data_IF_620856833630
#
_entry.id   IF_620856833630
#
_cell.length_a   1.000
_cell.length_b   1.000
_cell.length_c   1.000
_cell.angle_alpha   90.00
_cell.angle_beta   90.00
_cell.angle_gamma   90.00
#
_symmetry.space_group_name_H-M   'P 1'
#
loop_
_entity.id
_entity.type
_entity.pdbx_description
1 polymer ?
#
# COMPACT_ATOMS: atom_id res chain seq x y z
N UNK A 1 7.93 6.91 -52.99
CA UNK A 1 7.91 6.80 -51.36
C UNK A 1 6.14 6.98 -51.75
N UNK A 2 5.59 5.58 -50.79
CA UNK A 2 4.48 5.50 -50.30
C UNK A 2 4.56 6.65 -49.08
N UNK A 3 3.48 7.33 -49.14
CA UNK A 3 3.01 8.30 -47.74
C UNK A 3 2.96 7.65 -46.55
N UNK A 4 3.49 8.42 -45.55
CA UNK A 4 3.78 7.83 -44.23
C UNK A 4 2.72 7.63 -43.63
N UNK A 5 2.24 6.68 -43.45
CA UNK A 5 0.79 7.27 -42.64
C UNK A 5 1.00 7.72 -40.94
N UNK A 6 0.16 8.72 -40.59
CA UNK A 6 0.61 9.01 -39.12
C UNK A 6 0.60 8.15 -38.38
N UNK A 7 1.23 8.55 -36.97
CA UNK A 7 0.93 7.50 -36.10
C UNK A 7 -0.25 7.36 -35.40
N UNK A 8 -0.75 6.17 -35.41
CA UNK A 8 -2.04 5.61 -35.22
C UNK A 8 -2.03 5.97 -33.52
N UNK A 9 -2.90 6.67 -32.92
CA UNK A 9 -3.03 7.50 -31.62
C UNK A 9 -3.05 6.15 -30.86
N UNK A 10 -2.50 5.34 -30.14
CA UNK A 10 -3.04 4.94 -28.95
C UNK A 10 -3.73 5.18 -28.44
N UNK A 11 -5.11 4.36 -27.95
CA UNK A 11 -6.39 5.04 -27.04
C UNK A 11 -5.54 5.01 -25.70
N UNK A 12 -5.99 6.19 -24.77
CA UNK A 12 -5.35 6.69 -23.63
C UNK A 12 -6.56 5.94 -22.50
N UNK A 13 -5.98 5.39 -21.68
CA UNK A 13 -6.77 4.65 -20.61
C UNK A 13 -7.60 5.51 -19.95
N UNK A 14 -8.69 4.90 -19.56
CA UNK A 14 -9.78 6.04 -18.91
C UNK A 14 -8.73 6.20 -17.30
N UNK A 15 -9.09 7.54 -16.88
CA UNK A 15 -8.33 7.87 -15.70
C UNK A 15 -8.64 6.60 -14.53
N UNK A 16 -7.97 5.77 -13.83
CA UNK A 16 -8.61 5.64 -12.73
C UNK A 16 -9.25 6.39 -11.67
N UNK A 17 -10.40 5.96 -10.78
CA UNK A 17 -10.89 6.50 -9.10
C UNK A 17 -9.74 6.88 -8.67
N UNK A 18 -9.91 7.77 -8.05
CA UNK A 18 -8.53 8.34 -7.37
C UNK A 18 -8.66 7.33 -5.74
N UNK A 19 -10.06 7.25 -5.47
CA UNK A 19 -10.27 6.22 -4.45
C UNK A 19 -9.50 5.13 -4.18
N UNK A 20 -9.61 4.29 -5.47
CA UNK A 20 -9.14 2.95 -5.93
C UNK A 20 -6.88 3.08 -5.50
N UNK A 21 -6.68 4.36 -6.11
CA UNK A 21 -5.46 4.91 -5.84
C UNK A 21 -4.63 5.29 -4.69
N UNK A 22 -6.12 5.15 -3.27
CA UNK A 22 -5.37 5.50 -1.76
C UNK A 22 -5.23 4.12 -1.39
N UNK A 23 -4.34 4.17 -0.47
CA UNK A 23 -4.01 2.90 0.13
C UNK A 23 -4.20 2.82 1.76
N UNK A 24 -4.37 4.09 2.09
CA UNK A 24 -5.30 4.41 2.97
C UNK A 24 -6.36 3.24 3.57
N UNK A 25 -7.37 3.43 2.52
CA UNK A 25 -8.26 2.65 3.15
C UNK A 25 -8.87 1.46 3.28
N UNK A 26 -7.78 0.62 2.36
CA UNK A 26 -7.03 -0.64 2.49
C UNK A 26 -6.66 -1.24 3.82
N UNK A 27 -5.65 -0.22 4.91
CA UNK A 27 -4.89 -0.51 5.94
C UNK A 27 -5.95 -0.32 6.49
N UNK A 28 -6.34 0.85 6.47
CA UNK A 28 -7.41 1.11 7.56
C UNK A 28 -8.75 -0.13 7.93
N UNK A 29 -9.21 -0.64 6.98
CA UNK A 29 -10.43 -1.63 6.66
C UNK A 29 -9.42 -2.52 7.22
N UNK A 30 -8.34 -3.19 7.31
CA UNK A 30 -7.71 -4.83 7.69
C UNK A 30 -7.57 -4.25 8.78
N UNK A 31 -6.87 -2.76 9.37
CA UNK A 31 -6.90 -2.73 10.88
C UNK A 31 -7.94 -2.90 11.81
N UNK A 32 -8.88 -2.26 10.88
CA UNK A 32 -10.45 -2.21 11.91
C UNK A 32 -11.02 -3.66 11.67
N UNK A 33 -10.84 -4.58 10.55
CA UNK A 33 -11.03 -5.78 10.64
C UNK A 33 -10.39 -6.75 11.42
N UNK A 34 -9.45 -6.64 11.80
CA UNK A 34 -8.56 -7.46 12.76
C UNK A 34 -8.60 -7.05 14.25
N UNK A 35 -8.90 -6.03 14.49
CA UNK A 35 -9.28 -5.30 15.76
C UNK A 35 -10.15 -5.68 16.33
N UNK A 36 -11.09 -5.65 15.72
CA UNK A 36 -12.86 -6.30 15.87
C UNK A 36 -12.84 -7.77 16.12
N UNK A 37 -12.05 -8.55 14.99
CA UNK A 37 -11.57 -9.78 15.42
C UNK A 37 -11.06 -10.52 16.61
N UNK A 38 -10.21 -9.78 16.79
CA UNK A 38 -9.49 -9.86 18.13
C UNK A 38 -10.49 -9.71 19.81
N UNK A 39 -11.09 -8.44 19.00
CA UNK A 39 -12.02 -8.29 20.52
C UNK A 39 -13.35 -9.32 20.40
N UNK A 40 -13.77 -9.86 19.57
CA UNK A 40 -14.72 -11.06 19.35
C UNK A 40 -14.07 -12.01 20.29
N UNK A 41 -12.90 -12.51 19.91
CA UNK A 41 -12.19 -13.58 20.17
C UNK A 41 -11.69 -13.67 21.42
N UNK A 42 -12.13 -12.36 22.37
CA UNK A 42 -11.42 -12.37 23.76
C UNK A 42 -12.74 -12.28 24.49
N UNK A 43 -13.69 -11.88 23.75
CA UNK A 43 -15.04 -11.14 24.74
C UNK A 43 -16.19 -12.35 24.65
N UNK A 44 -16.19 -13.34 23.13
CA UNK A 44 -16.95 -14.45 23.04
C UNK A 44 -16.72 -15.68 23.07
N UNK A 45 -17.28 -16.32 24.34
CA UNK A 45 -17.01 -17.46 24.86
C UNK A 45 -17.14 -19.15 23.31
N UNK A 46 -17.65 -18.23 22.18
CA UNK A 46 -17.32 -19.42 21.02
C UNK A 46 -16.32 -18.96 20.06
N UNK A 47 -15.55 -18.28 19.90
CA UNK A 47 -14.35 -17.42 19.21
C UNK A 47 -13.20 -17.70 19.59
N UNK A 48 -12.83 -18.13 20.81
CA UNK A 48 -11.32 -18.57 21.41
C UNK A 48 -10.63 -18.89 20.33
N UNK A 49 -11.00 -19.92 19.61
CA UNK A 49 -10.12 -20.53 18.32
C UNK A 49 -9.55 -19.41 17.26
N UNK A 50 -10.16 -18.30 17.03
CA UNK A 50 -9.94 -17.04 16.27
C UNK A 50 -8.37 -16.43 16.90
N UNK A 51 -8.44 -16.64 18.11
CA UNK A 51 -7.42 -15.60 18.95
C UNK A 51 -6.18 -15.94 17.87
N UNK A 52 -5.45 -16.65 17.78
CA UNK A 52 -4.09 -16.88 16.84
C UNK A 52 -4.23 -16.70 15.83
N UNK A 53 -5.20 -16.32 14.58
CA UNK A 53 -5.24 -15.74 13.28
C UNK A 53 -5.65 -14.25 13.74
N UNK A 54 -6.30 -13.69 14.25
CA UNK A 54 -6.57 -12.53 14.74
C UNK A 54 -5.92 -11.55 15.57
N UNK A 55 -5.00 -12.43 16.40
CA UNK A 55 -3.61 -11.64 17.10
C UNK A 55 -2.45 -12.16 16.23
N UNK A 56 -2.50 -12.44 15.17
CA UNK A 56 -1.35 -12.61 14.26
C UNK A 56 -1.66 -11.77 12.87
N UNK A 57 -3.33 -11.61 12.43
CA UNK A 57 -3.40 -10.22 11.63
C UNK A 57 -3.12 -9.31 12.28
N UNK A 58 -3.08 -9.28 13.62
CA UNK A 58 -3.23 -7.59 13.87
C UNK A 58 -1.87 -7.49 13.70
N UNK A 59 -0.89 -8.16 14.45
CA UNK A 59 0.49 -8.33 14.59
C UNK A 59 1.17 -7.70 13.24
N UNK A 60 0.66 -8.26 12.01
CA UNK A 60 1.66 -8.19 10.80
C UNK A 60 0.79 -7.07 9.97
N UNK A 61 -0.60 -6.55 10.70
CA UNK A 61 -1.29 -5.18 10.06
C UNK A 61 -0.30 -3.87 10.29
N UNK A 62 0.04 -4.34 11.56
CA UNK A 62 0.94 -3.33 12.65
C UNK A 62 2.53 -3.26 11.88
N UNK A 63 2.90 -4.26 11.48
CA UNK A 63 4.54 -4.56 11.06
C UNK A 63 4.89 -4.34 9.47
N UNK A 64 3.50 -4.24 8.45
CA UNK A 64 3.38 -4.10 7.39
C UNK A 64 3.20 -2.40 7.44
N UNK A 65 2.27 -1.72 8.18
CA UNK A 65 2.01 -0.57 8.01
C UNK A 65 3.18 0.26 8.94
N UNK A 66 4.17 -0.33 9.43
CA UNK A 66 5.40 0.26 9.80
C UNK A 66 6.17 0.11 9.09
N UNK A 67 6.39 -0.58 8.60
CA UNK A 67 7.34 -0.51 7.54
C UNK A 67 6.53 0.20 5.83
N UNK A 68 5.58 0.48 5.66
CA UNK A 68 4.88 1.32 5.05
C UNK A 68 5.69 2.72 5.18
N UNK A 69 4.98 3.28 6.54
CA UNK A 69 5.41 4.47 6.64
C UNK A 69 6.91 4.88 6.78
N UNK A 70 7.65 4.12 7.42
CA UNK A 70 9.58 4.16 7.12
C UNK A 70 9.81 4.27 5.66
N UNK A 71 9.03 3.54 4.60
CA UNK A 71 9.13 3.55 3.52
C UNK A 71 9.00 4.66 2.79
N UNK A 72 7.50 5.04 3.12
CA UNK A 72 6.92 6.55 2.71
C UNK A 72 8.29 7.27 2.64
N UNK A 73 8.53 7.87 4.55
CA UNK A 73 9.22 8.76 4.54
C UNK A 73 10.60 8.76 4.31
N UNK A 74 11.43 7.83 4.04
CA UNK A 74 12.55 7.54 3.19
C UNK A 74 12.10 8.08 1.60
N UNK A 75 11.09 7.80 1.24
CA UNK A 75 10.78 8.32 -0.21
C UNK A 75 10.51 10.02 -0.12
N UNK A 76 10.08 10.08 1.04
CA UNK A 76 9.63 11.73 0.91
C UNK A 76 11.28 12.49 1.34
N UNK A 77 11.86 12.03 2.28
CA UNK A 77 12.95 12.55 2.53
C UNK A 77 13.77 12.89 1.25
N UNK A 78 13.40 11.92 0.13
CA UNK A 78 14.26 11.97 -1.18
C UNK A 78 16.22 11.91 -0.61
N UNK A 79 16.00 10.35 -0.53
CA UNK A 79 17.43 10.05 -1.56
C UNK A 79 18.10 10.66 -2.39
N UNK A 80 18.21 12.25 -1.93
CA UNK A 80 18.99 12.50 -3.21
C UNK A 80 20.84 11.94 -3.29
N UNK A 81 20.65 10.43 -3.42
CA UNK A 81 21.45 9.88 -3.13
C UNK A 81 22.19 9.19 -4.16
N UNK A 82 21.56 9.39 -5.66
CA UNK A 82 22.09 9.20 -6.77
C UNK A 82 22.42 10.11 -7.78
N UNK A 83 22.25 11.94 -7.03
CA UNK A 83 23.05 12.72 -7.74
C UNK A 83 24.11 13.52 -6.81
N UNK A 84 24.88 13.46 -5.94
CA UNK A 84 25.88 13.76 -5.84
C UNK A 84 27.07 13.17 -6.53
N UNK A 85 27.26 12.65 -7.76
CA UNK A 85 28.82 12.21 -8.29
C UNK A 85 28.70 12.88 -9.88
N UNK A 86 27.54 13.57 -10.49
CA UNK A 86 27.63 14.23 -11.86
C UNK A 86 27.91 15.21 -11.76
N UNK A 87 28.49 15.87 -11.37
CA UNK A 87 29.61 17.17 -10.80
C UNK A 87 30.88 17.52 -11.38
N UNK A 88 31.17 17.32 -12.60
CA UNK A 88 32.47 17.68 -12.95
C UNK A 88 33.53 16.48 -12.44
N UNK A 89 33.89 15.82 -13.61
CA UNK A 89 35.35 15.58 -14.31
C UNK A 89 35.06 14.99 -15.62
#
# INVERSE_FOLDING_TARGET
MPPELPPETAPEPPPLPAALLRVWPVIGAGAAGFCCATIAAFAIPGLESWRPVSVAGLGVGVLGTTIFLVQREAARRGARGAQSGLEHE
#
